data_IF_372537143053
#
_entry.id   IF_372537143053
#
_cell.length_a   1.000
_cell.length_b   1.000
_cell.length_c   1.000
_cell.angle_alpha   90.00
_cell.angle_beta   90.00
_cell.angle_gamma   90.00
#
_symmetry.space_group_name_H-M   'P 1'
#
loop_
_entity.id
_entity.type
_entity.pdbx_description
1 polymer ?
#
# COMPACT_ATOMS: atom_id res chain seq x y z
N UNK A 1 29.39 -6.17 11.68
CA UNK A 1 28.39 -6.06 11.57
C UNK A 1 27.96 -4.71 12.03
N UNK A 2 28.26 -3.54 11.80
CA UNK A 2 28.03 -2.12 12.29
C UNK A 2 26.01 -1.85 12.04
N UNK A 3 25.26 -2.26 13.49
CA UNK A 3 24.23 -1.94 13.09
C UNK A 3 23.53 -0.66 12.46
N UNK A 4 23.08 -0.67 11.03
CA UNK A 4 22.34 0.94 10.86
C UNK A 4 21.63 0.92 11.59
N UNK A 5 21.86 2.17 12.40
CA UNK A 5 20.81 2.94 13.05
C UNK A 5 20.66 4.03 12.48
N UNK A 6 20.28 4.42 11.52
CA UNK A 6 19.79 5.34 9.93
C UNK A 6 18.08 5.01 10.14
N UNK A 7 17.02 6.11 10.29
CA UNK A 7 15.93 5.38 10.09
C UNK A 7 15.66 5.85 8.74
N UNK A 8 15.01 4.75 7.98
CA UNK A 8 14.13 5.19 6.68
C UNK A 8 12.17 4.75 6.59
N UNK A 9 12.23 5.35 5.80
CA UNK A 9 10.55 5.12 5.61
C UNK A 9 10.65 3.74 4.97
N UNK A 10 9.55 2.94 5.47
CA UNK A 10 9.45 1.76 4.59
C UNK A 10 8.00 1.90 4.65
N UNK A 11 7.31 0.72 3.63
CA UNK A 11 5.72 0.74 3.91
C UNK A 11 5.30 -0.30 3.55
N UNK A 12 4.06 -0.83 4.13
CA UNK A 12 3.10 -1.78 3.76
C UNK A 12 2.07 -1.25 3.15
N UNK A 13 1.44 -1.97 1.53
CA UNK A 13 0.53 -1.64 1.06
C UNK A 13 -0.25 -2.94 0.81
N UNK A 14 -1.30 -2.64 1.48
CA UNK A 14 -2.90 -3.55 1.16
C UNK A 14 -4.04 -3.28 -0.25
N UNK A 15 -3.59 -4.43 -0.90
CA UNK A 15 -4.74 -3.90 -1.94
C UNK A 15 -5.77 -4.51 -1.65
N UNK A 16 -7.22 -4.28 -1.65
CA UNK A 16 -8.39 -4.55 -1.08
C UNK A 16 -9.29 -5.08 -1.89
N UNK A 17 -9.14 -6.34 -2.02
CA UNK A 17 -9.60 -7.20 -3.51
C UNK A 17 -11.56 -6.96 -2.98
N UNK A 18 -12.22 -7.19 -4.08
CA UNK A 18 -13.53 -7.20 -3.85
C UNK A 18 -13.42 -8.68 -4.60
N UNK A 19 -13.49 -9.43 -3.76
CA UNK A 19 -13.96 -10.88 -3.70
C UNK A 19 -14.30 -11.52 -5.57
N UNK A 20 -15.69 -11.13 -5.26
CA UNK A 20 -16.74 -11.49 -6.20
C UNK A 20 -16.58 -10.95 -7.59
N UNK A 21 -15.79 -9.58 -7.61
CA UNK A 21 -15.74 -9.33 -9.41
C UNK A 21 -13.69 -9.46 -9.82
N UNK A 22 -13.10 -9.62 -8.72
CA UNK A 22 -11.80 -9.64 -8.43
C UNK A 22 -11.07 -8.19 -8.60
N UNK A 23 -11.37 -7.51 -7.98
CA UNK A 23 -11.37 -5.65 -8.26
C UNK A 23 -10.88 -5.21 -7.21
N UNK A 24 -9.58 -4.13 -7.55
CA UNK A 24 -9.27 -3.51 -6.86
C UNK A 24 -9.36 -2.21 -6.60
N UNK A 25 -9.88 -1.42 -6.28
CA UNK A 25 -10.50 -0.19 -6.21
C UNK A 25 -9.65 1.24 -5.06
N UNK A 26 -9.40 0.27 -4.23
CA UNK A 26 -8.51 0.78 -2.96
C UNK A 26 -7.64 0.10 -2.20
N UNK A 27 -6.81 0.89 -1.58
CA UNK A 27 -5.88 0.31 -1.08
C UNK A 27 -5.49 0.82 0.52
N UNK A 28 -5.49 -0.15 1.28
CA UNK A 28 -4.03 0.25 2.61
C UNK A 28 -3.19 0.49 2.95
N UNK A 29 -2.49 1.55 3.48
CA UNK A 29 -1.03 2.01 3.44
C UNK A 29 -0.97 2.32 4.80
N UNK A 30 0.55 1.97 5.27
CA UNK A 30 0.97 2.20 6.65
C UNK A 30 2.66 2.61 6.22
N UNK A 31 2.88 3.92 6.98
CA UNK A 31 4.63 3.98 6.79
C UNK A 31 5.19 3.33 8.53
N UNK A 32 5.96 3.00 7.97
CA UNK A 32 7.39 2.70 9.19
C UNK A 32 8.35 3.73 8.96
N UNK A 33 8.99 4.25 10.16
CA UNK A 33 10.02 4.39 10.38
C UNK A 33 11.74 2.82 10.76
N UNK A 34 11.84 2.81 9.85
CA UNK A 34 12.42 1.16 10.58
C UNK A 34 14.18 1.75 10.12
N UNK A 35 15.06 0.84 11.21
CA UNK A 35 16.30 1.04 11.04
C UNK A 35 16.86 -0.49 10.96
N UNK A 36 17.93 -0.82 10.65
CA UNK A 36 18.85 -1.79 10.13
C UNK A 36 18.94 -2.31 8.62
N UNK A 37 19.38 -3.26 8.13
CA UNK A 37 19.59 -3.63 7.12
C UNK A 37 18.46 -4.22 6.29
N UNK A 38 18.36 -4.35 5.08
CA UNK A 38 16.56 -4.00 4.25
C UNK A 38 16.12 -5.74 4.51
N UNK A 39 17.44 -6.29 4.98
CA UNK A 39 16.29 -7.99 5.30
C UNK A 39 15.89 -7.72 6.44
N UNK A 40 16.42 -7.09 7.20
CA UNK A 40 15.38 -6.67 9.01
C UNK A 40 14.35 -5.84 8.41
N UNK A 41 14.47 -4.88 8.03
CA UNK A 41 13.59 -4.25 7.66
C UNK A 41 12.36 -4.98 6.40
N UNK A 42 12.56 -5.78 5.57
CA UNK A 42 11.64 -6.51 4.91
C UNK A 42 10.97 -7.71 6.28
N UNK A 43 11.82 -8.17 7.03
CA UNK A 43 11.44 -9.34 7.88
C UNK A 43 10.41 -8.31 8.80
N UNK A 44 10.45 -7.47 9.63
CA UNK A 44 9.48 -6.29 10.15
C UNK A 44 8.09 -6.41 9.41
N UNK A 45 8.35 -5.63 8.35
CA UNK A 45 7.29 -5.38 7.40
C UNK A 45 6.50 -6.41 6.91
N UNK A 46 6.81 -7.65 6.59
CA UNK A 46 6.00 -8.85 6.66
C UNK A 46 5.53 -9.50 7.97
N UNK A 47 6.36 -9.23 8.96
CA UNK A 47 5.62 -9.78 10.25
C UNK A 47 4.35 -8.85 10.66
N UNK A 48 4.46 -7.64 10.40
CA UNK A 48 3.41 -6.72 10.48
C UNK A 48 2.34 -6.83 9.41
N UNK A 49 2.64 -6.76 8.30
CA UNK A 49 1.63 -6.85 6.85
C UNK A 49 0.47 -8.02 7.17
N UNK A 50 0.20 -8.71 8.35
CA UNK A 50 -0.79 -9.90 8.58
C UNK A 50 -1.60 -9.54 9.36
N UNK A 51 -1.25 -7.87 10.55
CA UNK A 51 -2.22 -7.79 11.34
C UNK A 51 -2.73 -6.36 11.08
N UNK A 52 -1.77 -5.15 10.56
CA UNK A 52 -1.52 -3.59 10.62
C UNK A 52 -2.57 -3.34 9.87
N UNK A 53 -3.37 -3.83 8.72
CA UNK A 53 -4.13 -3.37 7.60
C UNK A 53 -5.55 -2.75 8.88
N UNK A 54 -5.48 -3.41 9.63
CA UNK A 54 -6.42 -3.01 10.48
C UNK A 54 -6.48 -1.42 11.10
N UNK A 55 -5.06 -0.93 10.86
CA UNK A 55 -4.69 0.40 11.21
C UNK A 55 -4.24 1.38 10.55
N UNK A 56 -3.74 1.26 9.13
CA UNK A 56 -3.57 1.48 8.14
C UNK A 56 -4.81 2.30 7.51
N UNK A 57 -4.35 3.40 6.59
CA UNK A 57 -4.94 4.35 5.88
C UNK A 57 -5.47 4.01 4.43
N UNK A 58 -6.78 3.85 4.25
CA UNK A 58 -7.36 3.77 3.38
C UNK A 58 -7.19 4.72 2.08
N UNK A 59 -6.68 4.13 0.83
CA UNK A 59 -6.58 5.52 -0.23
C UNK A 59 -6.83 5.12 -1.43
N UNK A 60 -7.78 5.45 -2.32
CA UNK A 60 -8.24 5.01 -3.61
C UNK A 60 -7.30 4.78 -4.77
N UNK A 61 -7.56 3.87 -5.33
CA UNK A 61 -6.59 4.34 -6.72
C UNK A 61 -6.60 5.43 -7.56
N UNK A 62 -5.38 6.08 -8.17
CA UNK A 62 -5.69 7.01 -9.08
C UNK A 62 -6.35 6.90 -10.41
N UNK A 63 -7.56 7.69 -10.53
CA UNK A 63 -8.16 7.54 -11.64
C UNK A 63 -7.69 7.38 -13.36
N UNK A 64 -6.44 7.47 -13.33
CA UNK A 64 -5.94 7.02 -14.71
C UNK A 64 -5.47 5.50 -14.89
N UNK A 65 -6.07 4.76 -13.59
CA UNK A 65 -6.28 3.44 -13.94
C UNK A 65 -7.41 2.78 -14.25
N UNK A 66 -7.77 2.27 -15.48
CA UNK A 66 -8.85 2.39 -16.00
C UNK A 66 -9.32 0.76 -16.15
N UNK A 67 -9.98 -0.34 -15.39
CA UNK A 67 -10.42 -1.32 -15.28
C UNK A 67 -11.55 -1.54 -16.25
N UNK A 68 -11.48 -2.61 -17.91
CA UNK A 68 -12.24 -2.58 -18.82
C UNK A 68 -12.86 -3.65 -18.58
N UNK A 69 -13.99 -4.25 -18.64
CA UNK A 69 -14.98 -5.33 -18.34
C UNK A 69 -15.47 -5.59 -20.01
N UNK A 70 -15.45 -7.09 -19.63
CA UNK A 70 -15.64 -7.73 -21.38
C UNK A 70 -17.18 -7.18 -21.91
N UNK A 71 -18.13 -6.39 -21.25
CA UNK A 71 -18.97 -5.11 -21.79
C UNK A 71 -18.49 -4.03 -22.67
N UNK A 72 -17.56 -3.38 -22.41
CA UNK A 72 -16.62 -2.58 -22.77
C UNK A 72 -17.30 -1.38 -21.94
N UNK A 73 -17.80 -1.24 -20.83
CA UNK A 73 -17.97 -0.93 -19.69
C UNK A 73 -16.52 -0.30 -18.56
N UNK A 74 -16.61 0.70 -18.36
CA UNK A 74 -14.84 1.62 -18.33
C UNK A 74 -15.17 1.69 -16.27
N UNK A 75 -14.17 1.28 -15.93
CA UNK A 75 -14.08 1.67 -14.28
C UNK A 75 -12.87 2.64 -13.64
N UNK A 76 -12.96 3.60 -13.63
CA UNK A 76 -11.92 4.23 -13.30
C UNK A 76 -11.18 4.55 -11.99
N UNK A 77 -10.23 4.23 -11.64
CA UNK A 77 -9.91 4.10 -10.22
C UNK A 77 -9.69 2.40 -9.94
N UNK A 78 -9.72 1.66 -10.62
CA UNK A 78 -9.80 0.07 -10.77
C UNK A 78 -8.63 -0.27 -10.67
N UNK A 79 -8.18 -1.63 -10.65
CA UNK A 79 -7.49 -2.61 -11.49
C UNK A 79 -7.86 -4.12 -11.06
N UNK A 80 -6.76 -5.10 -11.33
CA UNK A 80 -7.14 -6.42 -11.51
C UNK A 80 -5.65 -6.97 -10.25
N UNK A 81 -5.87 -7.78 -9.74
CA UNK A 81 -4.93 -7.97 -9.28
C UNK A 81 -3.20 -8.41 -9.98
N UNK A 82 -4.05 -8.92 -11.03
CA UNK A 82 -2.59 -8.76 -12.47
C UNK A 82 -1.98 -7.29 -12.73
N UNK A 83 -3.13 -6.47 -12.53
CA UNK A 83 -2.39 -5.47 -12.89
C UNK A 83 -2.18 -4.32 -12.03
N UNK A 84 -2.08 -4.83 -10.95
CA UNK A 84 -1.48 -4.44 -9.67
C UNK A 84 -0.26 -4.43 -9.50
N UNK A 85 0.69 -3.81 -10.41
CA UNK A 85 2.34 -3.70 -10.89
C UNK A 85 3.03 -2.54 -9.28
N UNK A 86 4.61 -2.63 -9.50
CA UNK A 86 4.99 -1.89 -8.91
C UNK A 86 4.61 -0.44 -8.79
N UNK A 87 4.73 -0.31 -10.39
CA UNK A 87 4.35 1.34 -10.78
C UNK A 87 2.86 2.09 -9.99
N UNK A 88 2.36 0.81 -9.79
CA UNK A 88 1.00 1.51 -9.25
C UNK A 88 1.10 1.54 -7.29
N UNK A 89 2.18 0.76 -7.15
CA UNK A 89 2.44 0.93 -5.56
C UNK A 89 3.19 1.87 -5.50
N UNK A 90 4.05 2.40 -6.41
CA UNK A 90 4.88 3.69 -5.72
C UNK A 90 3.69 4.87 -5.96
N UNK A 91 2.79 5.00 -7.11
CA UNK A 91 1.52 5.89 -7.20
C UNK A 91 0.68 6.01 -5.41
N UNK A 92 0.51 4.78 -5.32
CA UNK A 92 -0.06 4.49 -4.25
C UNK A 92 0.49 5.50 -3.21
N UNK A 93 1.71 4.70 -2.77
CA UNK A 93 2.93 5.70 -1.76
C UNK A 93 3.12 6.94 -1.64
N UNK A 94 2.98 7.83 -3.10
CA UNK A 94 3.09 8.79 -3.32
C UNK A 94 1.95 9.63 -3.05
N UNK A 95 1.02 9.28 -3.04
CA UNK A 95 -0.09 10.02 -2.91
C UNK A 95 -0.64 9.76 -1.18
N UNK A 96 -0.40 8.77 -0.92
CA UNK A 96 -1.01 8.36 0.61
C UNK A 96 0.06 9.70 1.25
N UNK A 97 1.79 9.87 0.51
CA UNK A 97 2.73 10.76 1.52
C UNK A 97 2.39 12.01 1.60
N UNK A 98 1.39 12.26 0.25
CA UNK A 98 1.20 13.88 0.11
C UNK A 98 0.14 14.13 0.75
N UNK A 99 -1.00 13.39 1.44
CA UNK A 99 -1.85 13.54 2.18
C UNK A 99 -1.49 13.77 3.62
N UNK A 100 -0.71 13.30 3.90
CA UNK A 100 -0.09 12.72 5.51
C UNK A 100 1.26 13.93 5.73
N UNK A 101 1.74 14.63 4.51
CA UNK A 101 2.33 15.91 4.75
C UNK A 101 1.79 17.12 4.38
N UNK A 102 1.10 16.56 3.60
CA UNK A 102 0.20 18.11 3.72
C UNK A 102 -0.82 18.68 4.90
N UNK A 103 -1.01 17.71 5.60
CA UNK A 103 -1.67 17.79 6.92
C UNK A 103 -0.67 17.94 8.04
N UNK A 104 0.40 17.40 8.29
CA UNK A 104 1.40 17.73 8.78
C UNK A 104 2.74 18.64 9.12
N UNK A 105 2.43 19.43 7.81
CA UNK A 105 3.02 20.34 7.34
C UNK A 105 2.08 22.11 7.95
N UNK A 106 1.04 21.70 7.14
CA UNK A 106 0.06 22.70 7.72
C UNK A 106 -0.32 22.97 9.23
N UNK A 107 0.21 21.95 9.95
CA UNK A 107 -0.12 22.02 11.61
C UNK A 107 1.59 22.36 12.15
N UNK A 108 2.33 22.16 11.68
CA UNK A 108 3.68 22.42 12.59
C UNK A 108 4.85 23.07 11.89
N UNK A 109 4.73 23.75 10.73
CA UNK A 109 5.59 24.63 10.14
C UNK A 109 6.97 24.23 10.14
N UNK A 110 6.89 22.82 9.69
CA UNK A 110 8.24 22.32 9.78
C UNK A 110 9.62 22.48 8.26
N UNK A 111 10.08 23.34 8.71
CA UNK A 111 11.40 23.43 8.02
C UNK A 111 11.56 22.57 7.08
N UNK A 112 11.76 21.39 7.31
CA UNK A 112 12.05 19.91 6.94
C UNK A 112 11.12 19.41 6.82
N UNK A 113 10.54 18.96 6.05
CA UNK A 113 9.64 17.95 5.88
C UNK A 113 9.92 16.55 6.06
N UNK A 114 9.64 15.36 6.61
CA UNK A 114 10.25 14.26 5.87
C UNK A 114 10.12 13.46 5.09
N UNK A 115 11.18 12.90 4.09
CA UNK A 115 11.69 12.51 3.14
C UNK A 115 11.29 11.04 2.69
N UNK A 116 10.40 10.48 1.32
CA UNK A 116 10.77 9.25 1.05
C UNK A 116 11.92 9.13 0.47
N UNK A 117 12.43 7.42 0.46
CA UNK A 117 13.61 7.50 -0.36
C UNK A 117 12.76 7.10 -1.56
N UNK A 118 13.43 7.32 -2.92
CA UNK A 118 13.18 7.20 -4.37
C UNK A 118 12.78 6.09 -4.61
N UNK A 119 13.01 4.40 -4.14
CA UNK A 119 12.71 3.11 -4.00
C UNK A 119 12.52 2.82 -2.85
N UNK A 120 11.28 3.38 -2.14
CA UNK A 120 10.95 2.99 -0.64
C UNK A 120 10.71 1.07 -0.22
N UNK A 121 11.59 1.29 0.26
CA UNK A 121 11.30 -0.78 0.57
C UNK A 121 9.86 -0.83 0.86
N UNK A 122 8.83 -1.86 0.61
CA UNK A 122 7.34 -1.94 0.17
C UNK A 122 7.65 -3.43 0.39
N UNK A 123 6.45 -3.73 1.61
CA UNK A 123 5.54 -4.79 1.10
C UNK A 123 4.44 -5.11 0.97
N UNK A 124 4.03 -5.74 -0.29
CA UNK A 124 2.30 -5.76 -1.15
C UNK A 124 1.72 -7.00 -0.09
N UNK A 125 0.75 -6.58 0.23
CA UNK A 125 -0.59 -8.20 0.47
C UNK A 125 -1.83 -7.87 -0.39
N UNK A 126 -2.28 -8.72 -0.84
CA UNK A 126 -4.05 -8.37 -0.81
C UNK A 126 -4.56 -9.01 0.26
N UNK A 127 -5.07 -8.40 0.58
CA UNK A 127 -6.85 -8.60 1.32
C UNK A 127 -7.89 -8.55 0.47
N UNK A 128 -9.07 -9.55 0.84
CA UNK A 128 -10.20 -9.37 0.39
C UNK A 128 -11.20 -9.57 1.90
N UNK A 129 -12.44 -9.47 1.42
CA UNK A 129 -13.44 -9.23 2.03
C UNK A 129 -14.06 -10.88 2.29
N UNK A 130 -14.26 -11.46 3.13
CA UNK A 130 -15.22 -12.93 3.44
C UNK A 130 -16.13 -12.54 3.56
N UNK A 131 -17.33 -13.85 2.49
CA UNK A 131 -18.73 -13.73 2.50
C UNK A 131 -18.99 -12.91 4.55
N UNK A 132 -18.60 -13.48 5.25
CA UNK A 132 -18.98 -12.86 6.79
C UNK A 132 -18.49 -11.39 7.35
N UNK A 133 -17.85 -10.71 6.34
CA UNK A 133 -17.70 -8.98 5.98
C UNK A 133 -16.58 -9.13 6.72
N UNK A 134 -15.55 -10.16 7.37
CA UNK A 134 -14.31 -10.32 7.85
C UNK A 134 -12.95 -10.02 6.78
N UNK A 135 -11.83 -9.07 7.08
CA UNK A 135 -10.78 -8.76 5.78
C UNK A 135 -9.81 -10.02 6.26
N UNK A 136 -9.20 -10.69 5.23
CA UNK A 136 -8.24 -11.94 5.57
C UNK A 136 -6.80 -11.62 4.50
N UNK A 137 -6.25 -12.06 4.70
CA UNK A 137 -4.79 -11.58 3.69
C UNK A 137 -5.51 -13.45 2.86
N UNK A 138 -5.27 -12.98 1.37
CA UNK A 138 -5.24 -13.86 0.27
C UNK A 138 -4.26 -14.17 -0.24
N UNK A 139 -3.58 -15.47 -0.36
CA UNK A 139 -2.53 -15.71 -1.25
C UNK A 139 -2.69 -14.99 -2.98
N UNK A 140 -1.97 -14.19 -3.55
CA UNK A 140 -2.03 -13.95 -5.03
C UNK A 140 -2.14 -15.33 -5.51
N UNK A 141 -1.79 -17.01 -5.52
CA UNK A 141 -2.44 -17.65 -5.95
C UNK A 141 -3.39 -18.30 -6.09
N UNK A 142 -4.01 -17.89 -4.87
CA UNK A 142 -5.92 -18.14 -5.11
C UNK A 142 -6.62 -16.41 -5.57
N UNK A 143 -5.80 -15.69 -6.47
CA UNK A 143 -6.44 -15.00 -7.32
C UNK A 143 -6.65 -15.08 -9.10
N UNK A 144 -6.40 -16.17 -9.22
CA UNK A 144 -5.82 -16.52 -10.48
C UNK A 144 -7.50 -16.67 -11.03
#
# INVERSE_FOLDING_TARGET
MTENTDLEYCFNVWALVDLPHGVIAHTAVRAYALAGDDEQKVAQLKALASTDYHLAEVVPLPEEYVLVFEGGEKLPGATTPQGFDDQLVLKVIDQYWEYQTTTVDALTQRENPPQIPESPLNVVTFIGRTPDGQLKVIKADDLD
#
